data_IF_809172814255
#
_entry.id   IF_809172814255
#
_cell.length_a   1.000
_cell.length_b   1.000
_cell.length_c   1.000
_cell.angle_alpha   90.00
_cell.angle_beta   90.00
_cell.angle_gamma   90.00
#
_symmetry.space_group_name_H-M   'P 1'
#
loop_
_entity.id
_entity.type
_entity.pdbx_description
1 polymer ?
#
# COMPACT_ATOMS: atom_id res chain seq x y z
N UNK A 1 6.67 17.92 4.24
CA UNK A 1 6.13 17.55 2.48
C UNK A 1 5.68 16.18 2.74
N UNK A 2 6.49 15.66 3.76
CA UNK A 2 6.20 14.04 3.86
C UNK A 2 4.80 14.11 4.30
N UNK A 3 4.34 14.64 4.65
CA UNK A 3 3.20 14.50 5.18
C UNK A 3 2.14 14.69 4.05
N UNK A 4 2.13 15.48 2.89
CA UNK A 4 1.20 15.65 2.07
C UNK A 4 1.28 14.77 0.81
N UNK A 5 2.13 14.03 0.82
CA UNK A 5 2.53 12.66 0.03
C UNK A 5 1.83 11.77 0.56
N UNK A 6 1.73 11.31 1.63
CA UNK A 6 0.89 10.88 2.42
C UNK A 6 -0.43 10.73 2.82
N UNK A 7 -0.96 12.00 2.52
CA UNK A 7 -2.42 12.42 2.09
C UNK A 7 -2.57 11.46 0.64
N UNK A 8 -2.12 11.98 -0.07
CA UNK A 8 -1.92 11.49 -1.09
C UNK A 8 -1.93 10.03 -1.60
N UNK A 9 -1.55 9.12 -1.39
CA UNK A 9 -1.92 7.82 -0.97
C UNK A 9 -2.96 7.45 -0.57
N UNK A 10 -3.37 7.96 0.53
CA UNK A 10 -3.99 7.64 1.41
C UNK A 10 -5.70 7.34 0.63
N UNK A 11 -5.43 8.92 -0.39
CA UNK A 11 -6.63 9.65 -1.38
C UNK A 11 -7.15 8.97 -2.27
N UNK A 12 -5.57 8.04 -3.01
CA UNK A 12 -5.99 7.76 -4.32
C UNK A 12 -6.97 5.92 -4.36
N UNK A 13 -6.21 5.56 -2.85
CA UNK A 13 -6.62 3.91 -2.33
C UNK A 13 -8.01 4.16 -2.27
N UNK A 14 -8.41 5.24 -1.32
CA UNK A 14 -9.76 5.01 -1.33
C UNK A 14 -10.99 5.79 -2.80
N UNK A 15 -10.51 6.08 -3.10
CA UNK A 15 -11.56 6.74 -4.58
C UNK A 15 -11.70 5.31 -5.12
N UNK A 16 -11.09 4.49 -5.82
CA UNK A 16 -11.01 3.40 -6.47
C UNK A 16 -11.89 2.45 -6.19
N UNK A 17 -12.16 2.20 -4.87
CA UNK A 17 -13.15 1.07 -4.62
C UNK A 17 -14.78 1.35 -4.40
N UNK A 18 -14.58 3.10 -4.23
CA UNK A 18 -16.06 3.71 -4.19
C UNK A 18 -16.95 3.14 -5.92
N UNK A 19 -16.28 2.98 -6.83
CA UNK A 19 -16.81 2.92 -8.38
C UNK A 19 -17.14 1.33 -8.40
N UNK A 20 -16.22 0.27 -7.94
CA UNK A 20 -16.21 -1.13 -8.18
C UNK A 20 -17.93 -1.71 -7.30
N UNK A 21 -18.51 -0.82 -6.55
CA UNK A 21 -19.79 -1.35 -5.93
C UNK A 21 -21.10 -1.23 -6.92
N UNK A 22 -20.80 -0.94 -7.39
CA UNK A 22 -22.09 -0.04 -8.47
C UNK A 22 -22.37 -1.23 -9.60
N UNK A 23 -22.22 -1.89 -10.38
CA UNK A 23 -21.78 -2.90 -11.08
C UNK A 23 -21.39 -4.42 -11.13
N UNK A 24 -22.57 -5.13 -11.68
CA UNK A 24 -22.42 -6.46 -11.76
C UNK A 24 -21.25 -7.23 -12.16
N UNK A 25 -20.07 -7.78 -11.17
CA UNK A 25 -18.61 -8.19 -11.56
C UNK A 25 -19.40 -9.96 -11.32
N UNK A 26 -19.25 -10.69 -12.07
CA UNK A 26 -19.55 -12.46 -12.44
C UNK A 26 -18.85 -12.37 -10.93
N UNK A 27 -19.58 -13.69 -10.09
CA UNK A 27 -18.76 -13.76 -8.96
C UNK A 27 -17.73 -14.58 -8.54
N UNK A 28 -16.98 -14.62 -9.22
CA UNK A 28 -15.65 -14.70 -9.09
C UNK A 28 -14.77 -13.85 -9.50
N UNK A 29 -15.05 -12.61 -10.10
CA UNK A 29 -14.21 -10.86 -9.87
C UNK A 29 -14.82 -10.31 -8.77
N UNK A 30 -16.18 -10.94 -8.36
CA UNK A 30 -16.14 -10.10 -6.88
C UNK A 30 -15.69 -10.70 -6.09
N UNK A 31 -15.53 -11.35 -5.64
CA UNK A 31 -14.54 -12.25 -4.27
C UNK A 31 -13.46 -11.30 -4.27
N UNK A 32 -12.23 -11.65 -5.56
CA UNK A 32 -10.95 -10.92 -5.82
C UNK A 32 -10.81 -9.94 -5.61
N UNK A 33 -11.46 -8.84 -5.67
CA UNK A 33 -12.06 -7.37 -5.85
C UNK A 33 -12.11 -7.48 -4.20
N UNK A 34 -13.01 -7.69 -3.32
CA UNK A 34 -12.87 -8.00 -1.83
C UNK A 34 -11.63 -8.26 -1.27
N UNK A 35 -10.73 -9.31 -1.41
CA UNK A 35 -10.04 -9.93 -1.00
C UNK A 35 -8.34 -9.16 -1.47
N UNK A 36 -8.75 -7.96 -2.50
CA UNK A 36 -7.64 -7.07 -2.70
C UNK A 36 -7.99 -5.69 -2.20
N UNK A 37 -9.27 -5.57 -1.97
CA UNK A 37 -9.57 -4.14 -1.29
C UNK A 37 -9.51 -4.67 0.34
N UNK A 38 -9.29 -5.62 1.19
CA UNK A 38 -8.92 -6.10 2.34
C UNK A 38 -7.58 -5.99 2.88
N UNK A 39 -6.57 -6.70 1.65
CA UNK A 39 -4.99 -6.29 1.96
C UNK A 39 -4.84 -4.61 1.68
N UNK A 40 -5.53 -3.92 0.58
CA UNK A 40 -5.39 -2.77 0.52
C UNK A 40 -5.60 -1.78 1.98
N UNK A 41 -6.97 -2.34 2.20
CA UNK A 41 -7.46 -1.63 3.79
C UNK A 41 -6.52 -2.07 4.81
N UNK A 42 -6.06 -2.98 4.76
CA UNK A 42 -5.07 -3.24 6.26
C UNK A 42 -3.84 -2.53 5.61
N UNK A 43 -3.39 -2.41 5.11
CA UNK A 43 -1.76 -2.09 4.44
C UNK A 43 -1.79 -0.45 5.22
N UNK A 44 -3.28 0.42 4.67
CA UNK A 44 -3.70 1.37 4.64
C UNK A 44 -3.72 1.88 6.57
N UNK A 45 -4.34 0.91 6.97
CA UNK A 45 -4.31 0.96 8.34
C UNK A 45 -3.27 0.65 9.02
N UNK A 46 -2.77 0.20 8.65
CA UNK A 46 -1.02 -0.26 9.04
C UNK A 46 -0.16 0.94 8.49
N UNK A 47 0.06 1.26 7.78
CA UNK A 47 0.95 3.11 7.39
C UNK A 47 -0.08 3.89 8.07
N UNK A 48 -1.21 4.43 7.81
CA UNK A 48 -1.39 5.08 8.92
C UNK A 48 -1.19 4.99 10.66
N UNK A 49 -1.10 3.84 10.99
CA UNK A 49 -0.68 3.62 12.39
C UNK A 49 0.83 3.94 12.63
N UNK A 50 1.73 3.34 11.88
CA UNK A 50 3.35 3.81 11.88
C UNK A 50 3.51 5.03 11.87
N UNK A 51 2.95 6.05 10.13
CA UNK A 51 3.55 7.03 10.68
C UNK A 51 2.95 8.03 11.29
N UNK A 52 1.62 7.71 11.92
CA UNK A 52 1.35 8.42 13.12
C UNK A 52 2.49 7.96 14.04
N UNK A 53 3.22 7.20 14.90
CA UNK A 53 3.76 7.12 15.92
C UNK A 53 5.32 7.77 14.87
N UNK A 54 5.35 7.72 14.05
CA UNK A 54 6.15 8.34 13.92
C UNK A 54 6.53 9.95 13.51
N UNK A 55 5.31 10.82 13.67
CA UNK A 55 5.15 12.05 14.20
C UNK A 55 5.01 12.17 14.96
N UNK A 56 4.58 11.08 16.09
CA UNK A 56 4.60 11.37 17.66
C UNK A 56 6.08 11.60 18.25
N UNK A 57 6.88 10.64 18.00
CA UNK A 57 8.47 10.29 17.92
C UNK A 57 9.24 11.82 17.88
N UNK A 58 8.54 12.61 16.19
CA UNK A 58 9.34 13.85 15.97
C UNK A 58 9.06 14.87 16.55
N UNK A 59 7.77 14.54 17.17
CA UNK A 59 6.93 15.86 18.27
C UNK A 59 7.60 15.46 19.72
N UNK A 60 8.00 14.56 19.95
CA UNK A 60 9.32 14.06 21.09
C UNK A 60 7.91 13.76 22.26
N UNK A 61 6.64 13.23 21.63
CA UNK A 61 5.79 12.94 22.41
C UNK A 61 5.56 11.30 22.98
N UNK A 62 6.68 10.63 21.90
CA UNK A 62 6.97 8.87 22.40
C UNK A 62 8.87 9.01 22.58
N UNK A 63 9.14 8.30 23.04
CA UNK A 63 10.79 7.89 23.26
C UNK A 63 10.90 7.35 21.80
N UNK A 64 12.42 6.54 21.60
CA UNK A 64 13.53 6.71 20.41
C UNK A 64 13.03 5.12 20.89
N UNK A 65 13.04 4.61 21.79
CA UNK A 65 12.57 3.07 22.36
C UNK A 65 11.52 2.77 21.86
N UNK A 66 10.26 3.69 22.04
CA UNK A 66 8.89 3.41 22.35
C UNK A 66 8.66 3.30 20.38
N UNK A 67 9.39 4.27 19.20
CA UNK A 67 9.17 4.36 18.50
C UNK A 67 9.96 2.87 17.51
N UNK A 68 10.63 2.69 17.97
CA UNK A 68 11.14 1.06 17.81
C UNK A 68 10.69 -0.08 17.67
N UNK A 69 10.13 0.00 19.20
CA UNK A 69 9.53 -0.90 19.18
C UNK A 69 7.94 -1.09 18.46
N UNK A 70 7.68 0.10 17.99
CA UNK A 70 6.62 -0.21 17.61
C UNK A 70 6.69 -0.66 15.99
N UNK A 71 8.20 0.03 15.42
CA UNK A 71 9.04 -0.67 14.04
C UNK A 71 8.81 -2.18 14.04
N UNK A 72 9.52 -2.99 14.72
CA UNK A 72 9.51 -4.26 14.99
C UNK A 72 8.15 -4.67 14.80
N UNK A 73 6.83 -4.28 15.43
CA UNK A 73 5.80 -4.93 15.22
C UNK A 73 5.21 -4.44 13.77
N UNK A 74 5.39 -3.13 13.08
CA UNK A 74 5.01 -2.77 11.93
C UNK A 74 5.50 -3.34 10.89
N UNK A 75 6.61 -4.31 11.08
CA UNK A 75 7.57 -4.91 9.95
C UNK A 75 7.48 -6.12 9.78
N UNK A 76 6.41 -6.34 11.17
CA UNK A 76 5.88 -8.30 10.96
C UNK A 76 4.59 -8.07 10.49
N UNK A 77 4.00 -6.85 10.97
CA UNK A 77 2.53 -6.99 9.81
C UNK A 77 2.63 -6.81 8.80
N UNK A 78 3.01 -5.46 8.42
CA UNK A 78 3.54 -5.75 6.68
C UNK A 78 4.25 -7.02 5.92
N UNK A 79 4.68 -7.78 6.32
CA UNK A 79 5.22 -9.02 5.88
C UNK A 79 4.12 -9.80 6.10
N UNK A 80 3.40 -10.15 6.92
CA UNK A 80 1.72 -10.88 6.86
C UNK A 80 0.95 -9.96 5.94
N UNK A 81 1.25 -9.38 5.63
CA UNK A 81 0.19 -8.35 4.28
C UNK A 81 0.82 -8.59 3.14
N UNK A 82 2.00 -8.63 3.19
CA UNK A 82 2.87 -8.90 1.43
C UNK A 82 2.04 -10.34 1.44
N UNK A 83 2.64 -11.78 2.50
CA UNK A 83 2.26 -12.83 2.34
C UNK A 83 0.88 -13.01 1.84
N UNK A 84 -0.20 -12.20 2.33
CA UNK A 84 -1.56 -12.26 1.66
C UNK A 84 -1.39 -12.40 0.46
N UNK A 85 -0.72 -11.89 -0.64
CA UNK A 85 -0.54 -11.57 -2.30
C UNK A 85 -0.66 -13.24 -2.84
N UNK A 86 0.57 -13.59 -2.31
CA UNK A 86 0.66 -15.60 -2.35
C UNK A 86 -1.04 -16.34 -1.94
N UNK A 87 -1.58 -16.13 -1.28
CA UNK A 87 -3.11 -16.73 -1.07
C UNK A 87 -4.15 -16.49 -2.27
N UNK A 88 -3.75 -15.48 -2.77
CA UNK A 88 -5.24 -14.74 -3.60
C UNK A 88 -5.18 -15.64 -4.87
N UNK A 89 -6.50 -16.67 -5.68
CA UNK A 89 -6.88 -16.62 -6.37
C UNK A 89 -6.90 -15.55 -8.03
N UNK A 90 -5.72 -14.88 -8.06
CA UNK A 90 -5.49 -14.43 -9.08
C UNK A 90 -6.49 -14.34 -10.45
N UNK A 91 -7.29 -14.05 -10.74
CA UNK A 91 -7.61 -14.36 -12.49
C UNK A 91 -6.86 -13.59 -13.41
N UNK A 92 -6.18 -14.51 -14.90
CA UNK A 92 -5.47 -14.12 -15.67
C UNK A 92 -5.55 -12.18 -15.76
N UNK A 93 -6.65 -11.85 -15.78
CA UNK A 93 -6.29 -10.59 -16.62
C UNK A 93 -5.95 -9.68 -15.63
N UNK A 94 -5.86 -10.23 -14.16
CA UNK A 94 -5.15 -9.03 -13.00
C UNK A 94 -4.36 -9.21 -12.70
N UNK A 95 -3.42 -10.68 -13.06
CA UNK A 95 -2.03 -10.99 -12.47
C UNK A 95 -0.98 -9.68 -12.77
N UNK A 96 -1.32 -8.67 -13.84
CA UNK A 96 -0.28 -7.34 -13.96
C UNK A 96 -0.57 -6.94 -12.85
N UNK A 97 -1.69 -6.22 -12.55
CA UNK A 97 -2.21 -5.18 -11.33
C UNK A 97 -1.86 -5.46 -10.13
N UNK A 98 -1.95 -7.01 -9.78
CA UNK A 98 -1.60 -7.42 -8.39
C UNK A 98 0.03 -7.94 -8.27
N UNK A 99 0.72 -8.47 -9.39
CA UNK A 99 2.10 -8.16 -8.97
C UNK A 99 2.34 -6.30 -8.90
N UNK A 100 1.87 -5.84 -9.42
CA UNK A 100 2.27 -4.32 -9.35
C UNK A 100 1.84 -3.93 -7.75
N UNK A 101 0.75 -4.13 -7.25
CA UNK A 101 0.25 -4.10 -6.17
C UNK A 101 1.02 -4.65 -4.92
N UNK A 102 1.81 -5.65 -4.77
CA UNK A 102 2.55 -6.36 -4.26
C UNK A 102 4.38 -5.66 -4.41
N UNK A 103 4.63 -5.19 -5.40
CA UNK A 103 5.65 -5.13 -5.21
C UNK A 103 5.56 -3.39 -4.93
N UNK A 104 4.54 -2.74 -5.12
CA UNK A 104 4.16 -1.08 -4.53
C UNK A 104 4.75 -1.80 -2.69
N UNK A 105 4.25 -2.70 -1.99
CA UNK A 105 4.16 -2.96 -0.84
C UNK A 105 5.69 -3.45 -0.51
N UNK A 106 5.84 -4.19 -0.97
CA UNK A 106 7.21 -4.77 -0.72
C UNK A 106 8.41 -3.46 -0.79
N UNK A 107 8.36 -2.78 -1.73
CA UNK A 107 8.93 -1.29 -1.86
C UNK A 107 8.65 -0.12 -0.47
N UNK A 108 7.35 -0.28 -0.24
CA UNK A 108 6.93 0.74 0.73
C UNK A 108 7.68 0.19 1.90
N UNK A 109 7.64 -1.02 2.35
CA UNK A 109 8.06 -2.15 3.67
C UNK A 109 10.00 -1.45 3.63
N UNK A 110 11.00 -1.72 2.43
CA UNK A 110 12.00 -1.30 1.89
C UNK A 110 12.22 -0.14 2.54
N UNK A 111 11.24 1.19 2.34
CA UNK A 111 11.11 2.64 2.78
C UNK A 111 11.08 2.72 4.13
N UNK A 112 9.91 1.67 4.87
CA UNK A 112 9.84 1.97 5.83
C UNK A 112 10.72 1.35 7.08
N UNK A 113 12.00 0.47 6.38
CA UNK A 113 12.98 -0.22 7.03
C UNK A 113 14.19 0.74 7.03
N UNK A 114 14.36 1.80 6.12
CA UNK A 114 15.39 2.94 5.71
C UNK A 114 14.84 3.66 6.83
N UNK A 115 13.60 3.89 6.72
CA UNK A 115 13.13 5.31 7.98
C UNK A 115 13.28 4.77 9.25
N UNK A 116 13.22 3.52 9.47
CA UNK A 116 13.66 2.96 11.20
C UNK A 116 15.06 3.43 11.41
N UNK A 117 16.16 3.02 10.17
CA UNK A 117 17.91 2.62 10.16
C UNK A 117 17.91 4.50 10.39
N UNK A 118 17.39 5.25 10.04
CA UNK A 118 17.40 6.64 9.82
C UNK A 118 16.70 7.13 11.30
N UNK A 119 15.82 6.75 11.77
CA UNK A 119 15.72 6.67 13.73
C UNK A 119 16.58 6.37 14.50
N UNK A 120 16.68 5.24 14.25
CA UNK A 120 17.79 4.44 15.11
C UNK A 120 19.15 4.87 15.15
N UNK A 121 19.75 5.07 14.23
CA UNK A 121 21.36 5.68 13.60
C UNK A 121 21.96 7.11 13.28
N UNK A 122 20.37 8.24 13.41
CA UNK A 122 20.63 9.58 12.80
C UNK A 122 21.08 9.64 11.29
N UNK A 123 21.14 8.51 10.73
CA UNK A 123 21.94 8.59 9.35
C UNK A 123 20.83 8.97 8.05
N UNK A 124 21.12 10.25 7.65
CA UNK A 124 20.03 11.05 6.74
C UNK A 124 20.35 10.43 4.82
N UNK A 125 21.62 9.36 4.87
CA UNK A 125 21.50 8.61 3.37
C UNK A 125 20.15 7.34 3.56
N UNK A 126 20.06 6.86 4.67
CA UNK A 126 19.03 6.17 4.93
C UNK A 126 17.36 6.95 5.23
N UNK A 127 17.23 8.16 5.59
CA UNK A 127 16.38 8.95 5.60
C UNK A 127 16.02 9.52 3.94
N UNK A 128 16.86 9.53 3.38
CA UNK A 128 17.24 10.03 1.90
C UNK A 128 16.50 8.63 1.02
N UNK A 129 17.04 7.42 1.13
CA UNK A 129 16.45 6.58 0.65
C UNK A 129 15.20 6.30 0.98
N UNK A 130 14.65 6.12 2.24
CA UNK A 130 13.38 6.13 2.09
C UNK A 130 12.09 6.70 1.37
N UNK A 131 12.50 8.17 1.90
CA UNK A 131 11.84 8.78 0.93
C UNK A 131 12.17 8.53 -0.85
N UNK A 132 13.00 8.39 -1.50
CA UNK A 132 13.12 7.61 -2.89
C UNK A 132 12.42 6.60 -3.00
N UNK A 133 12.35 5.48 -2.21
CA UNK A 133 11.55 3.86 -2.24
C UNK A 133 9.92 4.43 -1.90
N UNK A 134 9.83 5.34 -0.53
CA UNK A 134 8.40 5.79 -0.96
C UNK A 134 8.00 6.58 -2.44
N UNK A 135 8.43 7.14 -2.65
CA UNK A 135 7.84 7.61 -3.99
C UNK A 135 7.50 6.53 -4.96
N UNK A 136 8.66 5.60 -5.03
CA UNK A 136 8.90 4.27 -6.14
C UNK A 136 7.83 3.94 -5.75
N UNK A 137 7.13 3.20 -4.47
CA UNK A 137 5.89 2.83 -3.74
C UNK A 137 4.70 2.92 -4.63
N UNK A 138 4.84 4.55 -4.20
CA UNK A 138 3.47 5.29 -4.84
C UNK A 138 3.58 5.26 -6.56
N UNK A 139 4.79 5.16 -7.01
CA UNK A 139 4.31 5.15 -8.89
C UNK A 139 3.86 3.57 -9.19
N UNK A 140 4.26 2.35 -8.33
CA UNK A 140 3.97 1.15 -8.34
C UNK A 140 3.00 1.28 -8.39
N UNK A 141 2.29 1.64 -7.27
CA UNK A 141 0.69 1.83 -6.97
C UNK A 141 -0.10 2.56 -7.96
N UNK A 142 0.00 3.55 -8.38
CA UNK A 142 -0.85 4.21 -9.55
C UNK A 142 -0.25 3.48 -10.73
N UNK A 143 0.62 2.20 -11.05
CA UNK A 143 0.61 1.80 -11.73
C UNK A 143 -0.44 0.18 -12.09
N UNK A 144 -0.24 0.00 -11.25
CA UNK A 144 -1.32 -1.26 -10.38
C UNK A 144 -2.48 -0.75 -10.41
N UNK A 145 -3.10 0.15 -9.76
CA UNK A 145 -4.66 1.02 -10.07
C UNK A 145 -4.80 1.13 -11.72
N UNK A 146 -4.16 1.72 -12.42
CA UNK A 146 -4.37 1.75 -13.96
C UNK A 146 -4.86 0.31 -14.33
N UNK A 147 -3.50 -0.52 -14.17
CA UNK A 147 -3.54 -1.75 -14.78
C UNK A 147 -5.20 -2.64 -14.43
N UNK A 148 -5.29 -2.06 -13.31
CA UNK A 148 -6.67 -2.93 -12.59
C UNK A 148 -7.91 -2.78 -13.33
N UNK A 149 -7.83 -1.09 -13.58
CA UNK A 149 -8.83 -0.71 -14.30
C UNK A 149 -9.42 -0.84 -15.52
N UNK A 150 -8.30 -0.92 -16.30
CA UNK A 150 -8.22 -1.60 -17.78
C UNK A 150 -8.32 -2.74 -17.64
N UNK A 151 -7.96 -4.00 -16.60
CA UNK A 151 -8.52 -5.01 -16.73
C UNK A 151 -10.27 -5.73 -16.34
N UNK A 152 -10.45 -4.25 -15.38
CA UNK A 152 -12.07 -4.27 -14.91
C UNK A 152 -12.53 -3.77 -16.54
N UNK A 153 -12.00 -2.69 -17.02
CA UNK A 153 -12.88 -2.17 -18.35
C UNK A 153 -13.02 -3.31 -19.64
N UNK A 154 -12.63 -4.08 -19.64
CA UNK A 154 -11.89 -5.12 -20.82
C UNK A 154 -12.89 -6.48 -20.15
N UNK A 155 -13.64 -6.65 -19.06
CA UNK A 155 -14.63 -7.72 -18.42
C UNK A 155 -16.25 -7.07 -18.41
N UNK A 156 -16.03 -5.90 -19.06
CA UNK A 156 -17.39 -5.28 -19.34
C UNK A 156 -17.84 -5.81 -20.69
N UNK A 157 -19.45 -6.49 -20.29
CA UNK A 157 -19.51 -6.64 -21.92
C UNK A 157 -20.10 -5.65 -22.66
N UNK A 158 -19.48 -5.24 -24.15
CA UNK A 158 -19.71 -4.32 -24.94
C UNK A 158 -20.92 -3.46 -25.07
N UNK A 159 -21.33 -2.72 -24.21
CA UNK A 159 -21.90 -1.56 -24.55
C UNK A 159 -22.00 -0.91 -25.90
N UNK A 160 -22.78 -1.93 -27.05
CA UNK A 160 -22.94 -1.60 -28.09
C UNK A 160 -23.57 -0.19 -27.93
N UNK A 161 -23.23 1.40 -28.88
CA UNK A 161 -24.37 2.34 -28.78
C UNK A 161 -25.30 2.19 -29.09
#
# INVERSE_FOLDING_TARGET
>A
KLGVIMVGIILVGASIFYFYSAEQAQIRGYNFGNEIQSIQDELKNEQSDFYSKVSMWKEETISKEQILDYADTHVMKMNKIIAKYADLQIPDVFSGSVKLFKLSTETQLESDQHLINWIENDDKTEKKRAEELLQASFEYEMGALSSFEKAKTGLLPFQNP
#
